data_IF_068206939248
#
_entry.id   IF_068206939248
#
_cell.length_a   1.000
_cell.length_b   1.000
_cell.length_c   1.000
_cell.angle_alpha   90.00
_cell.angle_beta   90.00
_cell.angle_gamma   90.00
#
_symmetry.space_group_name_H-M   'P 1'
#
loop_
_entity.id
_entity.type
_entity.pdbx_description
1 polymer ?
#
# COMPACT_ATOMS: atom_id res chain seq x y z
N UNK A 1 -18.77 -12.31 33.02
CA UNK A 1 -18.18 -11.33 32.19
C UNK A 1 -16.92 -10.60 32.26
N UNK A 2 -16.38 -11.43 30.79
CA UNK A 2 -14.70 -10.41 31.19
C UNK A 2 -14.64 -8.92 31.09
N UNK A 3 -14.02 -8.62 31.67
CA UNK A 3 -13.69 -7.11 31.64
C UNK A 3 -13.30 -6.45 30.61
N UNK A 4 -13.98 -5.33 30.25
CA UNK A 4 -13.59 -5.12 28.58
C UNK A 4 -11.61 -4.83 29.08
N UNK A 5 -10.93 -5.37 28.03
CA UNK A 5 -9.78 -5.51 27.50
C UNK A 5 -9.54 -3.63 28.02
N UNK A 6 -8.69 -3.32 28.98
CA UNK A 6 -8.47 -1.87 29.20
C UNK A 6 -7.44 -1.57 27.99
N UNK A 7 -7.76 -0.95 26.83
CA UNK A 7 -7.14 -0.61 25.18
C UNK A 7 -6.70 0.75 25.68
N UNK A 8 -4.81 0.14 25.70
CA UNK A 8 -4.39 0.73 25.10
C UNK A 8 -4.18 2.01 24.61
N UNK A 9 -4.33 3.30 24.81
CA UNK A 9 -4.33 4.74 23.72
C UNK A 9 -3.35 4.46 22.62
N UNK A 10 -4.32 4.50 21.49
CA UNK A 10 -3.98 4.83 20.28
C UNK A 10 -2.75 5.71 20.62
N UNK A 11 -1.30 5.62 19.80
CA UNK A 11 -0.76 6.62 19.20
C UNK A 11 -1.13 7.58 18.24
N UNK A 12 -1.00 9.03 18.13
CA UNK A 12 -1.22 10.10 17.28
C UNK A 12 -2.99 10.17 17.08
N UNK A 13 -4.03 9.44 17.71
CA UNK A 13 -5.15 10.01 17.33
C UNK A 13 -6.05 9.60 18.79
N UNK A 14 -5.71 9.64 19.69
CA UNK A 14 -6.38 9.41 20.74
C UNK A 14 -8.22 9.62 21.01
N UNK A 15 -9.17 8.19 21.20
CA UNK A 15 -10.53 8.49 20.96
C UNK A 15 -10.96 8.10 20.44
N UNK A 16 -10.40 8.16 18.57
CA UNK A 16 -11.09 8.31 17.18
C UNK A 16 -11.26 6.59 16.48
N UNK A 17 -12.86 6.09 16.57
CA UNK A 17 -12.46 4.79 16.07
C UNK A 17 -12.80 5.40 14.42
N UNK A 18 -12.24 4.66 13.61
CA UNK A 18 -12.22 5.06 11.90
C UNK A 18 -13.62 4.56 11.96
N UNK A 19 -13.30 2.77 12.36
CA UNK A 19 -14.24 1.59 11.46
C UNK A 19 -14.51 0.58 12.26
N UNK A 20 -15.71 -0.05 12.69
CA UNK A 20 -15.74 -0.89 13.09
C UNK A 20 -16.03 -1.94 12.47
N UNK A 21 -15.26 -3.31 13.12
CA UNK A 21 -15.27 -4.96 12.30
C UNK A 21 -16.61 -5.32 12.57
N UNK A 22 -16.90 -6.28 11.68
CA UNK A 22 -18.59 -7.26 11.90
C UNK A 22 -18.36 -7.76 13.33
N UNK A 23 -16.88 -7.83 14.05
CA UNK A 23 -17.10 -8.82 15.38
C UNK A 23 -17.88 -7.51 16.38
N UNK A 24 -17.42 -6.35 16.24
CA UNK A 24 -18.02 -5.35 17.09
C UNK A 24 -16.77 -4.09 17.60
N UNK A 25 -15.31 -5.14 16.94
CA UNK A 25 -14.06 -4.54 17.75
C UNK A 25 -14.13 -3.30 16.84
N UNK A 26 -13.45 -2.16 17.35
CA UNK A 26 -13.00 -1.10 16.46
C UNK A 26 -11.95 -1.32 15.19
N UNK A 27 -11.71 -1.12 14.14
CA UNK A 27 -10.28 -1.51 13.70
C UNK A 27 -9.36 -0.66 14.52
N UNK A 28 -8.25 -1.30 14.63
CA UNK A 28 -6.59 -0.91 15.58
C UNK A 28 -5.35 -1.63 14.47
N UNK A 29 -5.01 -0.68 13.67
CA UNK A 29 -3.41 -1.06 13.01
C UNK A 29 -2.41 -1.64 14.37
N UNK A 30 -2.68 -0.88 14.84
CA UNK A 30 -1.36 -1.49 16.21
C UNK A 30 -1.98 -3.03 17.26
N UNK A 31 -2.96 -2.94 16.99
CA UNK A 31 -3.66 -4.66 17.08
C UNK A 31 -2.88 -5.83 16.03
N UNK A 32 -2.13 -7.03 16.52
CA UNK A 32 -1.51 -7.47 15.56
C UNK A 32 -2.72 -8.51 14.91
N UNK A 33 -3.66 -9.29 15.71
CA UNK A 33 -4.56 -9.50 14.96
C UNK A 33 -5.61 -8.99 14.41
N UNK A 34 -5.67 -7.61 13.68
CA UNK A 34 -6.78 -6.40 13.16
C UNK A 34 -6.40 -6.82 11.79
N UNK A 35 -6.90 -6.93 11.05
CA UNK A 35 -7.35 -6.95 9.38
C UNK A 35 -6.87 -5.75 8.80
N UNK A 36 -6.79 -4.48 9.64
CA UNK A 36 -6.85 -3.34 9.32
C UNK A 36 -4.89 -3.22 9.47
N UNK A 37 -4.25 -3.81 9.93
CA UNK A 37 -2.40 -4.42 10.15
C UNK A 37 -2.41 -4.90 8.92
N UNK A 38 -3.19 -5.93 8.64
CA UNK A 38 -2.59 -6.60 7.21
C UNK A 38 -2.70 -5.61 6.19
N UNK A 39 -3.69 -5.04 5.77
CA UNK A 39 -3.88 -3.92 4.92
C UNK A 39 -2.68 -3.14 5.00
N UNK A 40 -2.00 -2.85 6.07
CA UNK A 40 -1.06 -1.61 6.51
C UNK A 40 0.01 -2.19 5.75
N UNK A 41 0.27 -3.65 6.18
CA UNK A 41 1.35 -4.24 5.52
C UNK A 41 1.41 -4.05 3.99
N UNK A 42 -0.28 -4.40 3.92
CA UNK A 42 0.05 -4.47 2.08
C UNK A 42 0.58 -3.02 1.35
N UNK A 43 -0.01 -1.59 2.13
CA UNK A 43 0.55 -0.36 2.05
C UNK A 43 1.76 0.01 2.18
N UNK A 44 2.27 -0.80 2.97
CA UNK A 44 4.10 -0.26 3.47
C UNK A 44 4.64 -1.07 2.37
N UNK A 45 4.63 -2.09 1.79
CA UNK A 45 5.24 -2.58 0.60
C UNK A 45 5.21 -1.29 -0.55
N UNK A 46 6.76 -1.31 -0.53
CA UNK A 46 7.39 -0.07 -1.43
C UNK A 46 6.79 -0.76 -3.48
N UNK A 47 6.38 -2.14 -3.51
CA UNK A 47 5.74 -2.32 -4.91
C UNK A 47 4.46 -1.99 -4.95
N UNK A 48 3.55 -1.73 -3.95
CA UNK A 48 1.98 -1.23 -3.74
C UNK A 48 2.06 0.07 -3.61
N UNK A 49 3.30 0.93 -3.39
CA UNK A 49 3.52 2.43 -3.67
C UNK A 49 3.36 2.90 -4.97
N UNK A 50 4.36 2.18 -5.91
CA UNK A 50 5.02 2.74 -7.16
C UNK A 50 3.56 1.95 -8.00
N UNK A 51 3.10 0.65 -8.32
CA UNK A 51 1.84 0.24 -8.62
C UNK A 51 0.79 1.11 -8.58
N UNK A 52 0.64 1.56 -7.82
CA UNK A 52 -0.97 2.66 -7.01
C UNK A 52 -0.70 3.74 -8.01
N UNK A 53 0.96 4.04 -8.12
CA UNK A 53 1.05 5.51 -8.78
C UNK A 53 0.97 5.65 -10.17
N UNK A 54 1.37 4.15 -10.58
CA UNK A 54 0.97 4.04 -12.10
C UNK A 54 -0.31 4.20 -12.16
N UNK A 55 -1.27 3.20 -11.88
CA UNK A 55 -2.72 2.98 -12.32
C UNK A 55 -3.49 4.29 -11.51
N UNK A 56 -2.53 5.53 -11.01
CA UNK A 56 -3.00 6.71 -10.94
C UNK A 56 -3.68 7.61 -12.16
N UNK A 57 -2.89 7.17 -13.19
CA UNK A 57 -2.56 7.79 -14.58
C UNK A 57 -3.99 7.00 -14.98
N UNK A 58 -4.49 5.72 -15.16
CA UNK A 58 -5.22 5.03 -16.16
C UNK A 58 -4.83 3.60 -15.90
N UNK A 59 -5.99 2.96 -16.85
CA UNK A 59 -5.81 1.65 -16.86
C UNK A 59 -3.96 1.37 -17.78
N UNK A 60 -3.95 0.21 -16.98
CA UNK A 60 -2.15 -0.13 -17.74
C UNK A 60 -1.89 -1.99 -18.04
N UNK A 61 -1.33 -2.37 -18.52
CA UNK A 61 -1.16 -3.64 -19.52
C UNK A 61 -0.06 -4.49 -17.63
N UNK A 62 0.49 -5.87 -17.84
CA UNK A 62 1.17 -5.73 -17.02
C UNK A 62 2.94 -5.64 -17.65
N UNK A 63 2.93 -5.40 -18.81
CA UNK A 63 4.34 -4.81 -19.25
C UNK A 63 4.50 -3.52 -19.18
N UNK A 64 3.56 -2.91 -19.54
CA UNK A 64 3.76 -1.46 -19.05
C UNK A 64 3.53 -0.79 -17.29
N UNK A 65 3.17 -1.51 -17.01
CA UNK A 65 3.42 -1.55 -15.39
C UNK A 65 5.06 -2.12 -15.00
N UNK A 66 5.18 -2.90 -15.64
CA UNK A 66 6.67 -3.81 -15.30
C UNK A 66 7.91 -3.14 -16.47
N UNK A 67 7.41 -2.08 -17.30
CA UNK A 67 8.94 -1.16 -17.70
C UNK A 67 8.46 0.12 -17.38
N UNK A 68 7.56 0.62 -16.18
CA UNK A 68 7.47 2.14 -15.79
C UNK A 68 8.20 1.63 -14.41
N UNK A 69 8.19 0.75 -13.78
CA UNK A 69 8.89 0.13 -12.01
C UNK A 69 10.14 -0.70 -12.74
N UNK A 70 11.10 0.36 -12.40
CA UNK A 70 12.46 -0.17 -12.53
C UNK A 70 13.03 -0.85 -11.13
N UNK A 71 13.84 -2.44 -11.46
CA UNK A 71 14.15 -3.07 -10.51
C UNK A 71 12.88 -4.26 -10.33
N UNK A 72 11.91 -4.18 -10.73
CA UNK A 72 10.43 -5.00 -10.05
C UNK A 72 10.37 -6.39 -11.00
N UNK A 73 10.84 -7.34 -10.42
CA UNK A 73 10.43 -8.91 -10.80
C UNK A 73 9.74 -8.94 -11.48
N UNK A 74 9.57 -9.93 -12.10
CA UNK A 74 7.97 -10.52 -12.82
C UNK A 74 7.17 -11.03 -11.50
N UNK A 75 7.79 -11.68 -10.41
CA UNK A 75 7.42 -12.65 -9.51
C UNK A 75 6.79 -11.68 -8.69
N UNK A 76 7.31 -10.51 -8.22
CA UNK A 76 7.06 -9.51 -7.29
C UNK A 76 5.95 -8.44 -7.55
N UNK A 77 6.07 -8.37 -9.33
CA UNK A 77 4.58 -7.56 -9.57
C UNK A 77 3.58 -8.56 -9.81
N UNK A 78 3.89 -9.70 -9.86
CA UNK A 78 2.52 -10.37 -9.98
C UNK A 78 2.05 -11.05 -8.67
N UNK A 79 2.87 -11.38 -7.43
CA UNK A 79 2.37 -11.39 -6.30
C UNK A 79 1.74 -10.02 -5.53
N UNK A 80 2.36 -9.14 -5.97
CA UNK A 80 1.71 -7.24 -5.33
C UNK A 80 0.99 -7.55 -5.82
N UNK A 81 0.35 -7.41 -7.70
CA UNK A 81 -1.03 -7.18 -7.74
C UNK A 81 -1.90 -8.39 -7.82
N UNK A 82 -2.09 -9.39 -7.29
CA UNK A 82 -2.60 -10.34 -6.59
C UNK A 82 -3.05 -10.29 -5.57
N UNK A 83 -2.29 -9.78 -4.46
CA UNK A 83 -2.82 -9.36 -3.12
C UNK A 83 -3.51 -7.87 -3.52
N UNK A 84 -3.22 -6.85 -4.25
CA UNK A 84 -3.94 -5.61 -4.61
C UNK A 84 -5.47 -6.28 -4.93
N UNK A 85 -5.81 -6.90 -5.91
CA UNK A 85 -6.64 -7.51 -6.54
C UNK A 85 -7.84 -8.24 -5.37
N UNK A 86 -7.19 -9.24 -4.55
CA UNK A 86 -7.79 -9.80 -3.62
C UNK A 86 -8.27 -8.61 -2.53
N UNK A 87 -7.54 -7.66 -2.31
CA UNK A 87 -7.96 -6.88 -0.82
C UNK A 87 -8.99 -5.50 -1.70
N UNK A 88 -9.68 -5.70 -3.22
CA UNK A 88 -10.55 -4.98 -3.66
C UNK A 88 -9.72 -3.52 -4.22
N UNK A 89 -8.37 -3.51 -4.62
CA UNK A 89 -7.71 -2.03 -4.64
C UNK A 89 -7.64 -1.75 -6.02
N UNK A 90 -7.57 -3.18 -7.12
CA UNK A 90 -7.32 -3.33 -8.28
C UNK A 90 -8.35 -4.19 -8.82
N UNK A 91 -8.38 -3.62 -10.08
CA UNK A 91 -9.10 -4.86 -10.77
C UNK A 91 -8.41 -5.28 -12.05
N UNK A 92 -8.53 -6.62 -12.28
CA UNK A 92 -7.87 -7.07 -13.56
C UNK A 92 -8.82 -7.94 -14.51
N UNK A 93 -8.47 -7.35 -15.66
CA UNK A 93 -9.15 -7.45 -16.83
C UNK A 93 -8.62 -8.37 -18.21
N UNK A 94 -9.25 -9.13 -18.35
CA UNK A 94 -8.44 -10.11 -19.39
C UNK A 94 -9.13 -10.67 -20.72
N UNK A 95 -8.59 -9.87 -21.63
CA UNK A 95 -9.27 -9.80 -22.97
C UNK A 95 -8.93 -11.07 -23.92
N UNK A 96 -9.85 -11.55 -24.39
CA UNK A 96 -9.95 -12.60 -25.12
C UNK A 96 -9.15 -12.72 -26.71
N UNK A 97 -8.10 -12.04 -26.69
CA UNK A 97 -7.59 -11.52 -27.86
C UNK A 97 -6.40 -12.68 -27.92
N UNK A 98 -5.43 -12.66 -29.14
CA UNK A 98 -4.63 -13.67 -29.36
C UNK A 98 -3.44 -12.70 -29.64
N UNK A 99 -2.30 -12.67 -28.89
CA UNK A 99 -2.30 -13.24 -27.52
C UNK A 99 -3.40 -12.41 -26.82
N UNK A 100 -3.39 -13.35 -25.09
CA UNK A 100 -4.44 -12.72 -24.51
C UNK A 100 -3.49 -11.17 -24.02
N UNK A 101 -4.77 -10.21 -23.63
CA UNK A 101 -4.23 -8.83 -22.87
C UNK A 101 -5.24 -8.68 -21.71
N UNK A 102 -4.07 -8.33 -20.64
CA UNK A 102 -4.41 -8.07 -19.19
C UNK A 102 -3.99 -7.06 -19.02
N UNK A 103 -5.43 -6.14 -18.64
CA UNK A 103 -4.90 -4.66 -18.10
C UNK A 103 -5.68 -4.76 -16.36
N UNK A 104 -4.70 -4.17 -15.90
CA UNK A 104 -5.08 -3.38 -14.33
C UNK A 104 -5.71 -1.99 -14.45
N UNK A 105 -6.68 -2.24 -13.40
CA UNK A 105 -7.14 -0.61 -13.30
C UNK A 105 -7.53 -0.44 -11.55
N UNK A 106 -6.85 0.65 -11.06
CA UNK A 106 -7.71 0.72 -9.75
C UNK A 106 -9.49 0.89 -9.40
N UNK A 107 -9.65 0.49 -8.99
CA UNK A 107 -11.07 0.61 -8.15
C UNK A 107 -11.31 1.76 -7.63
N UNK A 108 -12.83 2.02 -7.36
CA UNK A 108 -13.11 2.78 -6.77
C UNK A 108 -12.17 3.25 -5.70
N UNK A 109 -12.05 2.38 -4.22
CA UNK A 109 -11.51 1.82 -3.32
C UNK A 109 -9.95 2.54 -3.15
N UNK A 110 -9.42 1.75 -4.11
CA UNK A 110 -7.64 1.63 -4.36
C UNK A 110 -7.59 3.12 -5.16
N UNK A 111 -8.35 4.19 -5.68
CA UNK A 111 -8.30 5.27 -5.65
C UNK A 111 -7.95 6.15 -4.71
N UNK A 112 -8.97 5.53 -3.77
CA UNK A 112 -8.82 6.74 -2.37
C UNK A 112 -7.42 6.26 -1.77
N UNK A 113 -6.29 5.37 -2.28
CA UNK A 113 -5.48 5.65 -1.84
C UNK A 113 -3.91 6.36 -2.63
N UNK A 114 -4.50 6.98 -3.49
CA UNK A 114 -3.09 7.67 -4.71
C UNK A 114 -3.09 8.97 -3.83
N UNK A 115 -3.93 9.74 -3.39
CA UNK A 115 -3.18 10.65 -2.86
C UNK A 115 -2.71 10.71 -1.75
N UNK A 116 -2.84 10.01 -0.39
CA UNK A 116 -2.17 8.90 0.54
C UNK A 116 -0.50 8.87 0.03
N UNK A 117 -0.70 7.56 -0.47
CA UNK A 117 0.88 7.25 -1.64
C UNK A 117 1.44 8.14 -1.98
N UNK A 118 0.82 9.12 -3.34
CA UNK A 118 1.87 10.18 -3.38
C UNK A 118 2.67 10.93 -2.64
N UNK A 119 1.81 11.37 -1.44
CA UNK A 119 2.09 12.26 -0.29
C UNK A 119 3.61 11.52 0.29
N UNK A 120 3.74 10.33 0.42
CA UNK A 120 4.58 9.63 0.98
C UNK A 120 6.05 9.27 -0.34
N UNK A 121 5.48 9.74 -1.54
CA UNK A 121 6.49 9.00 -2.44
C UNK A 121 7.51 10.57 -2.65
N UNK A 122 6.41 11.25 -2.75
CA UNK A 122 6.88 13.10 -3.10
C UNK A 122 8.07 13.28 -1.41
N UNK A 123 7.54 12.54 -0.68
CA UNK A 123 7.91 13.45 1.07
C UNK A 123 9.52 12.16 0.68
N UNK A 124 9.48 10.74 0.30
CA UNK A 124 10.76 10.50 -0.16
C UNK A 124 11.96 11.21 -1.06
N UNK A 125 11.37 11.67 -2.21
CA UNK A 125 11.72 12.91 -2.90
C UNK A 125 12.17 13.74 -2.41
N UNK A 126 11.59 14.55 -1.80
CA UNK A 126 11.93 16.04 -1.48
C UNK A 126 12.70 15.98 -0.12
N UNK A 127 12.96 14.56 0.47
CA UNK A 127 13.46 15.10 1.85
C UNK A 127 15.08 13.97 1.52
N UNK A 128 15.13 13.40 0.57
CA UNK A 128 16.33 12.44 0.56
C UNK A 128 17.98 13.13 0.42
N UNK A 129 18.43 13.81 0.26
CA UNK A 129 19.53 14.80 0.75
C UNK A 129 19.52 15.03 2.19
N UNK A 130 18.62 15.09 2.88
CA UNK A 130 18.85 15.37 3.94
C UNK A 130 19.14 14.19 5.22
N UNK A 131 18.41 12.48 4.56
CA UNK A 131 18.48 11.71 4.50
C UNK A 131 19.60 11.09 4.58
N UNK A 132 20.01 11.26 3.30
CA UNK A 132 21.53 10.78 2.68
C UNK A 132 22.77 11.77 3.93
N UNK A 133 22.33 12.84 4.18
CA UNK A 133 23.51 13.35 5.14
C UNK A 133 23.44 12.63 6.53
N UNK A 134 22.21 12.49 6.76
CA UNK A 134 21.77 11.80 8.17
C UNK A 134 22.68 10.38 8.04
N UNK A 135 22.48 9.47 7.34
CA UNK A 135 23.36 8.40 7.04
C UNK A 135 24.56 8.67 7.27
N UNK A 136 25.52 9.56 6.11
CA UNK A 136 26.75 9.57 6.15
C UNK A 136 27.33 10.17 7.38
N UNK A 137 26.57 10.94 8.09
CA UNK A 137 26.75 11.12 9.38
C UNK A 137 27.35 9.82 10.28
N UNK A 138 25.80 8.91 10.21
CA UNK A 138 25.97 7.39 11.48
C UNK A 138 26.89 7.01 10.71
N UNK A 139 26.97 6.58 9.68
CA UNK A 139 27.78 5.54 8.86
C UNK A 139 29.45 5.71 9.29
N UNK A 140 29.38 7.32 9.12
CA UNK A 140 30.88 7.64 9.11
C UNK A 140 31.47 8.44 10.50
N UNK A 141 30.43 8.46 11.68
CA UNK A 141 30.25 8.92 13.03
C UNK A 141 30.61 7.45 13.48
N UNK A 142 32.05 7.67 14.73
CA UNK A 142 32.47 7.09 15.46
C UNK A 142 31.75 7.41 16.87
#
# INVERSE_FOLDING_TARGET
>A
MPEPSRRRPRPGTPGQVLAWLPDGRPADVYSAPCPSRQVLDRIADKWTALIVGCLSTGTKRYSELRAAIDGVSEKMLTQTLRGLERDGLVSRTVHPTVPPKVEYTLTTLGGTLSAPLAVIRDWAEAHINEINDARARYDGGV
#
